data_IF_047619723794
#
_entry.id   IF_047619723794
#
_cell.length_a   1.000
_cell.length_b   1.000
_cell.length_c   1.000
_cell.angle_alpha   90.00
_cell.angle_beta   90.00
_cell.angle_gamma   90.00
#
_symmetry.space_group_name_H-M   'P 1'
#
loop_
_entity.id
_entity.type
_entity.pdbx_description
1 polymer ?
#
# COMPACT_ATOMS: atom_id res chain seq x y z
N UNK A 1 20.95 4.45 -2.08
CA UNK A 1 19.27 4.88 -2.13
C UNK A 1 18.36 4.44 -1.42
N UNK A 2 17.76 5.06 -0.45
CA UNK A 2 17.19 3.86 0.50
C UNK A 2 15.43 5.16 0.11
N UNK A 3 15.29 3.68 -0.87
CA UNK A 3 13.70 3.89 -1.15
C UNK A 3 12.87 3.57 0.33
N UNK A 4 12.64 4.30 1.38
CA UNK A 4 11.82 4.09 2.45
C UNK A 4 10.71 4.67 1.64
N UNK A 5 9.68 3.75 1.35
CA UNK A 5 8.88 4.35 0.73
C UNK A 5 8.02 4.72 1.55
N UNK A 6 6.81 5.90 1.84
CA UNK A 6 6.44 6.06 2.65
C UNK A 6 4.63 6.07 1.80
N UNK A 7 3.66 5.23 2.54
CA UNK A 7 2.78 4.79 2.43
C UNK A 7 1.90 5.75 2.02
N UNK A 8 1.33 5.69 0.88
CA UNK A 8 0.31 6.68 0.01
C UNK A 8 -0.86 7.03 0.68
N UNK A 9 -1.23 6.15 1.20
CA UNK A 9 -2.03 6.22 2.34
C UNK A 9 -2.19 6.99 3.64
N UNK A 10 -1.68 6.96 4.09
CA UNK A 10 -1.50 7.12 5.97
C UNK A 10 0.22 8.21 5.76
N UNK A 11 0.86 8.51 4.93
CA UNK A 11 2.39 9.30 5.00
C UNK A 11 3.55 8.45 5.47
N UNK A 12 3.32 7.26 6.56
CA UNK A 12 4.21 6.87 7.61
C UNK A 12 5.09 5.61 6.67
N UNK A 13 6.24 5.64 6.84
CA UNK A 13 7.41 4.98 6.77
C UNK A 13 7.14 3.05 6.96
N UNK A 14 7.80 2.69 6.52
CA UNK A 14 7.28 0.85 7.09
C UNK A 14 7.36 -0.33 5.46
N UNK A 15 6.92 -1.03 6.05
CA UNK A 15 6.80 -2.35 5.28
C UNK A 15 5.88 -1.78 4.18
N UNK A 16 6.63 -1.49 2.98
CA UNK A 16 5.41 -1.17 1.63
C UNK A 16 4.95 -2.30 0.77
N UNK A 17 3.53 -2.67 0.27
CA UNK A 17 2.99 -3.80 -0.56
C UNK A 17 2.53 -2.68 -2.22
N UNK A 18 2.28 -2.89 -2.89
CA UNK A 18 2.31 -2.31 -4.09
C UNK A 18 1.03 -2.91 -4.60
N UNK A 19 0.38 -2.47 -4.43
CA UNK A 19 -1.50 -2.85 -4.96
C UNK A 19 -1.65 -3.27 -6.47
N UNK A 20 -1.95 -4.62 -6.61
CA UNK A 20 -1.91 -4.71 -8.08
C UNK A 20 -2.80 -3.82 -9.35
N UNK A 21 -3.85 -3.26 -8.44
CA UNK A 21 -4.68 -2.87 -9.14
C UNK A 21 -4.76 -0.99 -9.75
N UNK A 22 -4.12 -0.37 -8.81
CA UNK A 22 -4.27 0.63 -8.81
C UNK A 22 -2.54 1.46 -9.20
N UNK A 23 -1.37 0.26 -8.72
CA UNK A 23 -0.04 0.81 -8.44
C UNK A 23 0.74 1.22 -7.32
N UNK A 24 -0.52 1.91 -6.44
CA UNK A 24 -0.21 2.70 -5.09
C UNK A 24 0.43 1.27 -4.36
N UNK A 25 1.90 2.05 -4.15
CA UNK A 25 2.58 1.84 -2.69
C UNK A 25 2.20 2.15 -1.57
N UNK A 26 1.49 1.36 -0.45
CA UNK A 26 1.04 1.49 0.67
C UNK A 26 1.75 0.29 1.72
N UNK A 27 1.48 0.80 3.10
CA UNK A 27 2.00 -0.01 4.25
C UNK A 27 0.51 -1.27 4.98
N UNK A 28 1.55 -2.43 5.18
CA UNK A 28 0.98 -3.40 5.89
C UNK A 28 -0.79 -3.22 6.22
N UNK A 29 -0.88 -2.10 6.72
CA UNK A 29 -2.14 -1.70 6.88
C UNK A 29 -3.15 -1.35 6.49
N UNK A 30 -2.61 -0.52 5.25
CA UNK A 30 -3.58 -0.35 4.24
C UNK A 30 -3.62 -1.41 2.83
N UNK A 31 -3.17 -2.31 2.91
CA UNK A 31 -2.92 -3.41 2.14
C UNK A 31 -3.63 -4.78 2.21
N UNK A 32 -4.49 -5.25 1.78
CA UNK A 32 -5.51 -6.27 1.85
C UNK A 32 -4.27 -7.40 1.29
N UNK A 33 -3.83 -8.43 1.70
CA UNK A 33 -2.73 -9.12 1.35
C UNK A 33 -4.06 -10.66 1.67
N UNK A 34 -5.16 -10.90 1.23
CA UNK A 34 -6.40 -11.59 0.99
C UNK A 34 -6.41 -11.58 -0.76
N UNK A 35 -6.96 -10.16 -1.11
CA UNK A 35 -7.28 -9.95 -2.81
C UNK A 35 -5.50 -9.20 -2.79
N UNK A 36 -4.50 -8.89 -2.51
CA UNK A 36 -3.31 -8.35 -2.68
C UNK A 36 -3.48 -6.83 -3.35
N UNK A 37 -4.83 -5.99 -3.03
CA UNK A 37 -5.00 -4.67 -3.25
C UNK A 37 -4.91 -3.67 -2.48
N UNK A 38 -5.17 -2.32 -2.11
CA UNK A 38 -5.16 -1.40 -1.06
C UNK A 38 -6.27 -1.60 -0.96
N UNK A 39 -6.40 -1.13 0.46
CA UNK A 39 -7.77 -0.93 1.29
C UNK A 39 -8.45 0.01 0.27
N UNK A 40 -8.21 0.88 -0.53
CA UNK A 40 -9.15 1.74 -1.22
C UNK A 40 -9.96 1.43 -2.56
N UNK A 41 -8.84 0.40 -3.01
CA UNK A 41 -9.47 -0.40 -3.91
C UNK A 41 -10.53 -1.24 -3.65
N UNK A 42 -10.30 -1.80 -2.37
CA UNK A 42 -11.31 -3.02 -1.72
C UNK A 42 -12.55 -2.00 -1.29
N UNK A 43 -12.60 -1.06 -1.26
CA UNK A 43 -14.20 -0.30 -1.32
C UNK A 43 -14.73 0.32 -2.78
N UNK A 44 -14.22 -0.02 -3.55
CA UNK A 44 -14.23 0.46 -4.57
C UNK A 44 -15.17 -0.50 -5.65
#
# INVERSE_FOLDING_TARGET
MELSGLCSVCGKPGRMYTCSICGRNVCGAHFDMTHGMCSMCERR
#
